data_IF_370741814850
#
_entry.id   IF_370741814850
#
_cell.length_a   1.000
_cell.length_b   1.000
_cell.length_c   1.000
_cell.angle_alpha   90.00
_cell.angle_beta   90.00
_cell.angle_gamma   90.00
#
_symmetry.space_group_name_H-M   'P 1'
#
loop_
_entity.id
_entity.type
_entity.pdbx_description
1 polymer ?
#
# COMPACT_ATOMS: atom_id res chain seq x y z
N UNK A 1 9.55 -25.32 29.09
CA UNK A 1 9.85 -24.45 27.95
C UNK A 1 9.75 -25.60 26.85
N UNK A 2 8.46 -26.29 25.95
CA UNK A 2 8.57 -27.16 24.97
C UNK A 2 7.81 -25.89 24.38
N UNK A 3 8.93 -25.41 23.20
CA UNK A 3 8.46 -25.34 22.05
C UNK A 3 8.33 -26.09 21.17
N UNK A 4 6.77 -26.92 21.30
CA UNK A 4 7.53 -28.16 20.43
C UNK A 4 6.45 -27.54 18.97
N UNK A 5 6.51 -28.31 17.97
CA UNK A 5 5.82 -28.06 16.77
C UNK A 5 5.02 -26.32 16.15
N UNK A 6 6.81 -26.14 15.76
CA UNK A 6 6.30 -25.05 13.92
C UNK A 6 4.98 -26.03 13.72
N UNK A 7 3.73 -25.80 13.48
CA UNK A 7 3.06 -26.06 12.62
C UNK A 7 3.43 -25.89 11.39
N UNK A 8 4.06 -26.74 10.79
CA UNK A 8 3.69 -26.79 9.41
C UNK A 8 2.62 -26.99 9.08
N UNK A 9 1.93 -26.26 8.97
CA UNK A 9 0.43 -25.70 8.18
C UNK A 9 0.50 -26.31 6.78
N UNK A 10 0.11 -27.37 6.59
CA UNK A 10 -0.51 -27.81 5.33
C UNK A 10 -2.79 -27.87 6.20
N UNK A 11 -2.81 -26.84 4.45
CA UNK A 11 -4.19 -26.86 5.16
C UNK A 11 -4.77 -28.06 5.28
N UNK A 12 -5.60 -28.26 5.85
CA UNK A 12 -6.89 -29.72 6.14
C UNK A 12 -7.21 -29.34 4.76
N UNK A 13 -7.84 -30.85 4.46
CA UNK A 13 -8.29 -31.08 2.80
C UNK A 13 -9.84 -30.54 2.60
N UNK A 14 -10.48 -29.33 3.41
CA UNK A 14 -11.46 -28.97 3.44
C UNK A 14 -11.37 -27.47 4.80
N UNK A 15 -10.72 -26.66 4.26
CA UNK A 15 -10.44 -25.37 4.66
C UNK A 15 -11.50 -24.49 4.46
N UNK A 16 -12.32 -23.82 5.13
CA UNK A 16 -13.32 -22.87 4.61
C UNK A 16 -12.94 -21.43 5.52
N UNK A 17 -13.52 -20.04 4.79
CA UNK A 17 -13.53 -18.61 5.25
C UNK A 17 -15.11 -18.51 5.06
N UNK A 18 -15.83 -19.08 6.47
CA UNK A 18 -17.32 -19.44 6.66
C UNK A 18 -17.58 -18.10 7.15
N UNK A 19 -16.93 -17.64 8.28
CA UNK A 19 -17.59 -16.65 9.37
C UNK A 19 -17.55 -15.03 7.89
N UNK A 20 -18.59 -14.40 8.30
CA UNK A 20 -18.22 -12.81 8.26
C UNK A 20 -17.24 -12.37 9.09
N UNK A 21 -16.69 -10.73 8.37
CA UNK A 21 -15.62 -9.94 9.44
C UNK A 21 -16.87 -9.41 10.14
N UNK A 22 -16.87 -9.51 11.34
CA UNK A 22 -17.92 -8.75 12.25
C UNK A 22 -17.20 -7.40 13.07
N UNK A 23 -17.59 -6.47 11.44
CA UNK A 23 -17.01 -5.12 11.75
C UNK A 23 -17.37 -4.91 13.20
N UNK A 24 -18.06 -4.58 14.06
CA UNK A 24 -18.71 -3.99 15.49
C UNK A 24 -17.52 -4.05 16.35
N UNK A 25 -16.76 -5.41 16.00
CA UNK A 25 -15.67 -5.53 16.91
C UNK A 25 -14.64 -4.25 17.17
N UNK A 26 -14.25 -3.45 15.54
CA UNK A 26 -13.53 -2.32 15.90
C UNK A 26 -13.78 -1.47 16.99
N UNK A 27 -14.95 -1.60 17.27
CA UNK A 27 -15.08 -0.56 19.04
C UNK A 27 -14.37 -1.63 19.84
N UNK A 28 -13.91 -2.68 19.99
CA UNK A 28 -13.29 -3.16 20.75
C UNK A 28 -12.09 -2.67 21.09
N UNK A 29 -11.28 -1.99 22.68
CA UNK A 29 -9.79 -1.73 22.66
C UNK A 29 -9.04 -1.75 22.15
N UNK A 30 -8.78 -3.08 22.30
CA UNK A 30 -7.52 -3.99 21.46
C UNK A 30 -8.00 -3.70 19.77
N UNK A 31 -8.47 -3.32 19.12
CA UNK A 31 -8.75 -2.91 17.92
C UNK A 31 -9.12 -1.72 17.45
N UNK A 32 -10.23 -0.96 18.06
CA UNK A 32 -10.32 0.82 17.70
C UNK A 32 -9.11 1.53 18.48
N UNK A 33 -8.70 1.08 19.68
CA UNK A 33 -7.40 1.94 20.29
C UNK A 33 -6.10 2.10 19.64
N UNK A 34 -5.59 1.22 18.79
CA UNK A 34 -4.31 0.97 18.00
C UNK A 34 -4.82 2.16 16.54
N UNK A 35 -5.89 1.57 16.42
CA UNK A 35 -6.29 2.29 15.15
C UNK A 35 -6.15 3.82 15.19
N UNK A 36 -6.82 4.16 16.12
CA UNK A 36 -7.24 5.73 16.96
C UNK A 36 -5.12 6.48 16.81
N UNK A 37 -4.84 5.84 17.67
CA UNK A 37 -3.19 5.90 17.97
C UNK A 37 -2.35 5.98 16.76
N UNK A 38 -2.56 5.58 16.01
CA UNK A 38 -2.10 4.85 14.30
C UNK A 38 -2.67 6.46 13.83
N UNK A 39 -3.52 6.60 13.86
CA UNK A 39 -3.80 7.90 12.75
C UNK A 39 -3.37 9.09 13.90
N UNK A 40 -3.63 9.01 14.75
CA UNK A 40 -3.12 10.65 15.85
C UNK A 40 -1.39 10.64 15.23
N UNK A 41 -1.02 9.81 15.37
CA UNK A 41 0.93 9.49 15.54
C UNK A 41 1.35 9.78 13.90
N UNK A 42 0.25 9.82 12.51
CA UNK A 42 0.63 9.93 11.41
C UNK A 42 0.21 11.77 11.41
N UNK A 43 -0.66 11.93 11.97
CA UNK A 43 -0.82 13.18 11.96
C UNK A 43 -0.40 13.93 12.94
N UNK A 44 0.14 13.92 13.77
CA UNK A 44 1.44 14.56 14.46
C UNK A 44 2.51 14.41 13.55
N UNK A 45 3.16 13.22 13.08
CA UNK A 45 4.18 13.00 12.40
C UNK A 45 4.24 14.51 10.83
N UNK A 46 2.81 14.48 10.60
CA UNK A 46 2.59 15.02 8.92
C UNK A 46 2.64 16.44 9.63
N UNK A 47 2.21 17.05 10.95
CA UNK A 47 2.31 18.47 11.68
C UNK A 47 3.88 18.50 12.09
N UNK A 48 4.62 17.66 12.14
CA UNK A 48 6.14 18.04 12.33
C UNK A 48 7.08 17.77 10.91
N UNK A 49 6.45 16.98 9.64
CA UNK A 49 6.97 17.52 8.67
C UNK A 49 6.69 19.22 7.88
N UNK A 50 5.22 19.41 8.07
CA UNK A 50 4.84 20.63 7.78
C UNK A 50 5.57 21.88 8.34
N UNK A 51 6.36 22.09 9.35
CA UNK A 51 7.02 22.47 10.32
C UNK A 51 8.55 22.41 10.53
N UNK A 52 9.49 21.41 10.29
CA UNK A 52 10.93 21.53 9.71
C UNK A 52 11.07 20.72 8.29
N UNK A 53 10.51 19.80 7.63
CA UNK A 53 11.20 19.49 6.92
C UNK A 53 10.30 20.58 5.24
N UNK A 54 11.34 20.29 4.39
CA UNK A 54 10.55 21.21 3.02
C UNK A 54 10.79 22.74 2.64
N UNK A 55 11.39 22.98 4.28
CA UNK A 55 10.76 24.64 4.57
C UNK A 55 11.87 25.41 2.85
N UNK A 56 12.17 25.38 2.35
CA UNK A 56 13.07 26.09 1.29
C UNK A 56 11.74 25.72 0.04
N UNK A 57 10.82 25.30 0.06
CA UNK A 57 9.72 25.30 -0.42
C UNK A 57 8.16 25.81 -0.16
N UNK A 58 7.04 26.41 -0.97
CA UNK A 58 6.31 26.41 -0.35
C UNK A 58 4.75 26.15 -1.10
N UNK A 59 3.53 26.47 -0.37
CA UNK A 59 2.08 26.16 -1.42
C UNK A 59 2.54 24.70 -1.56
N UNK A 60 1.63 24.17 -2.44
CA UNK A 60 1.19 23.19 -2.48
C UNK A 60 2.76 21.96 -3.03
N UNK A 61 3.42 22.60 -3.53
CA UNK A 61 4.87 21.62 -3.59
C UNK A 61 5.36 21.28 -2.64
N UNK A 62 5.33 22.14 -1.01
CA UNK A 62 5.82 21.80 -0.10
C UNK A 62 4.78 20.83 0.84
N UNK A 63 3.35 20.96 0.53
CA UNK A 63 2.50 20.17 1.15
C UNK A 63 2.50 18.53 0.65
N UNK A 64 2.87 18.88 -0.98
CA UNK A 64 3.46 17.17 -1.69
C UNK A 64 4.60 16.76 -1.32
N UNK A 65 5.80 17.23 -1.46
CA UNK A 65 6.91 17.02 -0.09
C UNK A 65 6.51 16.35 0.69
N UNK A 66 6.33 17.19 1.94
CA UNK A 66 6.05 16.47 3.54
C UNK A 66 5.11 15.43 3.36
N UNK A 67 3.92 14.99 2.17
CA UNK A 67 3.05 14.21 2.79
C UNK A 67 3.74 13.05 1.42
N UNK A 68 4.49 12.78 1.01
CA UNK A 68 4.90 12.13 0.54
C UNK A 68 6.26 11.41 1.09
N UNK A 69 6.41 12.54 2.04
CA UNK A 69 8.13 12.07 3.22
C UNK A 69 7.20 10.79 4.20
N UNK A 70 5.88 11.58 4.50
CA UNK A 70 5.37 10.81 5.58
C UNK A 70 5.01 9.53 4.81
N UNK A 71 4.17 9.47 3.71
CA UNK A 71 3.89 8.17 2.90
C UNK A 71 5.44 7.24 2.73
N UNK A 72 6.91 7.68 2.00
CA UNK A 72 8.16 6.95 2.46
C UNK A 72 8.42 6.38 3.65
N UNK A 73 7.22 7.34 5.13
CA UNK A 73 8.28 6.77 6.39
C UNK A 73 7.41 5.24 6.64
N UNK A 74 5.75 5.56 6.20
CA UNK A 74 4.20 4.40 6.17
C UNK A 74 5.19 3.31 5.48
N UNK A 75 5.41 3.32 4.25
CA UNK A 75 5.52 2.32 3.05
C UNK A 75 7.11 1.51 3.68
N UNK A 76 8.03 1.79 4.55
CA UNK A 76 9.11 1.44 4.67
C UNK A 76 9.02 0.95 6.30
N UNK A 77 8.35 1.55 7.04
CA UNK A 77 7.91 0.71 8.25
C UNK A 77 6.91 -0.70 7.77
N UNK A 78 5.98 -0.64 6.82
CA UNK A 78 5.15 -1.85 6.65
C UNK A 78 5.50 -2.65 5.67
N UNK A 79 6.22 -2.12 4.69
CA UNK A 79 6.32 -2.63 3.53
C UNK A 79 7.89 -3.75 3.90
N UNK A 80 8.81 -3.00 4.95
CA UNK A 80 10.09 -3.20 5.10
C UNK A 80 9.26 -4.58 6.11
N UNK A 81 8.88 -4.71 7.18
CA UNK A 81 8.12 -5.51 8.17
C UNK A 81 7.13 -6.82 7.49
N UNK A 82 6.68 -6.52 5.89
CA UNK A 82 6.01 -7.30 5.37
C UNK A 82 6.89 -8.17 4.68
N UNK A 83 7.71 -7.67 3.86
CA UNK A 83 8.68 -8.37 3.19
C UNK A 83 9.90 -9.16 3.93
N UNK A 84 10.31 -8.54 5.01
CA UNK A 84 10.77 -9.41 6.08
C UNK A 84 10.39 -10.76 6.48
N UNK A 85 8.83 -10.46 6.78
CA UNK A 85 7.75 -11.71 7.05
C UNK A 85 7.99 -12.70 6.15
N UNK A 86 7.61 -11.98 4.87
CA UNK A 86 7.61 -12.93 3.52
C UNK A 86 9.35 -13.81 3.14
N UNK A 87 10.32 -13.28 3.70
CA UNK A 87 11.25 -13.87 3.56
C UNK A 87 11.27 -14.94 4.43
N UNK A 88 11.32 -14.89 5.52
CA UNK A 88 11.24 -15.74 7.14
C UNK A 88 10.22 -16.44 7.25
N UNK A 89 8.85 -16.68 6.28
CA UNK A 89 8.07 -17.19 6.39
C UNK A 89 7.22 -17.36 5.27
N UNK A 90 7.80 -17.74 3.87
CA UNK A 90 7.69 -18.06 2.81
C UNK A 90 6.67 -19.18 2.25
N UNK A 91 6.83 -19.96 3.11
CA UNK A 91 5.88 -21.27 3.17
C UNK A 91 4.81 -21.05 3.85
N UNK A 92 4.77 -20.28 4.36
CA UNK A 92 3.25 -19.53 5.19
C UNK A 92 2.80 -18.69 4.15
N UNK A 93 3.46 -17.91 3.42
CA UNK A 93 2.89 -17.16 2.34
C UNK A 93 2.34 -17.84 1.44
N UNK A 94 2.74 -18.82 0.98
CA UNK A 94 1.78 -19.44 -0.18
C UNK A 94 1.39 -20.40 -0.12
N UNK A 95 1.43 -21.03 1.12
CA UNK A 95 0.25 -22.27 1.56
C UNK A 95 -0.44 -21.94 2.26
N UNK A 96 -0.80 -20.90 2.94
CA UNK A 96 -1.55 -20.32 3.72
C UNK A 96 -2.31 -19.04 4.24
N UNK A 97 -2.68 -18.69 2.99
CA UNK A 97 -2.40 -16.62 2.60
C UNK A 97 -4.41 -16.77 2.91
N UNK A 98 -5.06 -17.45 3.78
CA UNK A 98 -6.52 -17.53 4.40
C UNK A 98 -6.62 -17.75 5.61
N UNK A 99 -5.90 -18.57 6.29
CA UNK A 99 -6.36 -18.90 7.32
C UNK A 99 -4.82 -18.43 8.56
N UNK A 100 -3.90 -18.78 7.97
CA UNK A 100 -2.91 -18.23 9.13
C UNK A 100 -3.40 -16.67 9.71
N UNK A 101 -2.57 -16.42 11.15
CA UNK A 101 -2.89 -15.53 11.86
C UNK A 101 -1.95 -15.66 12.94
N UNK A 102 -0.89 -14.05 13.01
CA UNK A 102 -0.21 -14.05 13.97
C UNK A 102 -0.56 -12.73 14.52
N UNK A 103 -0.55 -13.11 15.69
CA UNK A 103 -1.04 -11.29 16.62
C UNK A 103 -0.23 -10.08 16.19
N UNK A 104 1.01 -10.05 15.69
CA UNK A 104 1.85 -9.44 15.15
C UNK A 104 1.38 -8.53 13.81
N UNK A 105 0.80 -9.23 13.08
CA UNK A 105 0.09 -9.15 12.02
C UNK A 105 -1.51 -7.63 12.18
N UNK A 106 -1.59 -8.02 13.24
CA UNK A 106 -2.60 -7.33 13.34
C UNK A 106 -2.37 -5.75 13.05
N UNK A 107 -1.18 -5.62 14.26
CA UNK A 107 -0.74 -4.54 14.87
C UNK A 107 0.09 -3.89 13.31
N UNK A 108 0.30 -5.03 12.36
CA UNK A 108 0.89 -4.01 11.18
C UNK A 108 -0.55 -3.17 10.40
N UNK A 109 -1.71 -4.47 9.97
CA UNK A 109 -2.88 -3.84 9.30
C UNK A 109 -3.33 -2.45 10.71
N UNK A 110 -3.54 -2.62 11.55
CA UNK A 110 -4.02 -1.52 11.97
C UNK A 110 -2.60 -0.13 12.56
N UNK A 111 -2.13 -0.06 11.71
CA UNK A 111 -0.81 0.67 11.61
C UNK A 111 -0.98 1.48 9.97
N UNK A 112 -1.29 0.25 9.61
CA UNK A 112 -1.93 1.13 8.49
C UNK A 112 -2.90 1.68 7.75
N UNK A 113 -4.02 0.73 8.44
CA UNK A 113 -5.67 1.30 8.26
C UNK A 113 -5.29 3.16 8.58
N UNK A 114 -4.85 3.33 9.91
CA UNK A 114 -4.89 4.53 10.51
C UNK A 114 -3.78 5.38 10.08
N UNK A 115 -2.73 5.02 9.04
CA UNK A 115 -2.21 5.83 8.14
C UNK A 115 -3.24 6.35 6.81
N UNK A 116 -3.54 5.19 6.77
CA UNK A 116 -4.73 5.40 5.02
C UNK A 116 -5.70 6.40 5.03
N UNK A 117 -6.37 6.11 6.52
CA UNK A 117 -7.40 7.28 6.70
C UNK A 117 -6.51 8.67 7.24
N UNK A 118 -5.84 8.99 7.50
CA UNK A 118 -5.11 10.17 7.83
C UNK A 118 -4.27 10.60 6.53
N UNK A 119 -3.63 10.09 5.54
CA UNK A 119 -3.58 10.19 4.25
C UNK A 119 -4.97 10.46 3.32
N UNK A 120 -5.62 9.91 3.46
CA UNK A 120 -6.98 10.32 2.52
C UNK A 120 -7.43 11.50 3.07
N UNK A 121 -7.42 11.84 4.44
CA UNK A 121 -8.29 12.83 5.07
C UNK A 121 -7.27 14.21 4.63
N UNK A 122 -5.92 14.12 4.65
CA UNK A 122 -5.02 14.79 4.68
C UNK A 122 -4.90 15.04 2.79
N UNK A 123 -4.90 14.83 2.44
CA UNK A 123 -5.00 15.24 0.89
C UNK A 123 -6.80 15.64 0.44
N UNK A 124 -7.38 15.08 0.82
CA UNK A 124 -8.71 15.81 0.56
C UNK A 124 -8.70 17.23 0.71
N UNK A 125 -8.35 17.67 1.90
CA UNK A 125 -7.73 18.79 2.91
C UNK A 125 -6.76 19.86 2.06
N UNK A 126 -6.12 19.25 0.97
CA UNK A 126 -5.70 20.22 -0.32
C UNK A 126 -6.14 20.23 -1.96
N UNK A 127 -7.01 18.90 -2.32
CA UNK A 127 -7.08 18.69 -3.25
C UNK A 127 -8.12 18.14 -3.09
N UNK A 128 -9.17 18.31 -4.40
CA UNK A 128 -9.98 17.10 -4.78
C UNK A 128 -9.99 17.46 -6.26
N UNK A 129 -9.08 16.13 -6.45
CA UNK A 129 -9.39 15.87 -8.45
C UNK A 129 -9.33 14.46 -8.66
N UNK A 130 -9.27 14.19 -10.42
CA UNK A 130 -9.37 12.70 -10.32
C UNK A 130 -8.29 11.62 -10.02
N UNK A 131 -7.16 12.50 -9.54
CA UNK A 131 -6.16 11.36 -8.63
C UNK A 131 -6.26 11.51 -7.25
N UNK A 132 -7.29 12.22 -6.80
CA UNK A 132 -7.41 12.58 -5.61
C UNK A 132 -8.67 11.52 -5.37
N UNK A 133 -9.39 11.46 -6.36
CA UNK A 133 -10.66 10.31 -5.98
C UNK A 133 -9.98 9.06 -6.59
N UNK A 134 -9.03 8.57 -7.26
CA UNK A 134 -8.84 7.34 -7.78
C UNK A 134 -7.51 6.78 -6.85
N UNK A 135 -6.88 8.13 -5.48
CA UNK A 135 -6.14 7.19 -4.27
C UNK A 135 -7.07 6.86 -3.32
N UNK A 136 -8.51 7.80 -3.27
CA UNK A 136 -9.59 7.68 -2.64
C UNK A 136 -9.90 6.33 -2.41
N UNK A 137 -10.36 6.21 -3.80
CA UNK A 137 -10.73 4.51 -4.02
C UNK A 137 -9.75 3.77 -3.53
N UNK A 138 -8.53 3.81 -3.97
CA UNK A 138 -7.54 3.01 -3.71
C UNK A 138 -7.84 2.75 -2.12
N UNK A 139 -7.59 4.19 -1.44
CA UNK A 139 -7.27 3.60 -0.06
C UNK A 139 -8.78 2.99 0.45
N UNK A 140 -9.84 3.19 0.08
CA UNK A 140 -11.24 2.87 0.58
C UNK A 140 -11.23 1.45 0.63
N UNK A 141 -10.24 0.62 -0.70
CA UNK A 141 -10.57 -0.35 -0.91
C UNK A 141 -9.46 -1.29 -0.41
N UNK A 142 -8.16 -0.66 0.37
CA UNK A 142 -7.12 -1.06 0.82
C UNK A 142 -8.19 -0.86 2.66
N UNK A 143 -8.24 -0.26 3.03
CA UNK A 143 -8.55 -0.43 4.15
C UNK A 143 -9.82 -1.46 4.57
N UNK A 144 -10.85 -1.71 4.23
CA UNK A 144 -12.12 -2.35 3.34
C UNK A 144 -11.00 -3.97 4.06
N UNK A 145 -9.87 -4.04 3.01
CA UNK A 145 -9.20 -5.28 3.09
C UNK A 145 -8.36 -5.98 4.37
N UNK A 146 -8.22 -4.82 5.35
CA UNK A 146 -7.23 -4.83 6.49
C UNK A 146 -8.18 -4.39 7.30
N UNK A 147 -9.34 -4.27 7.33
CA UNK A 147 -10.18 -4.42 8.59
C UNK A 147 -10.39 -6.02 8.76
N UNK A 148 -10.87 -6.86 7.62
CA UNK A 148 -11.00 -7.93 7.79
C UNK A 148 -9.95 -8.89 8.54
N UNK A 149 -9.15 -9.31 8.57
CA UNK A 149 -8.03 -9.76 9.59
C UNK A 149 -7.66 -9.19 10.65
N UNK A 150 -8.20 -7.70 11.30
CA UNK A 150 -8.11 -7.21 12.51
C UNK A 150 -9.23 -7.47 13.20
N UNK A 151 -10.52 -8.00 12.34
CA UNK A 151 -12.08 -8.44 13.17
C UNK A 151 -12.02 -9.84 13.43
N UNK A 152 -11.72 -10.65 12.02
CA UNK A 152 -12.00 -12.06 12.09
C UNK A 152 -10.85 -12.99 12.22
N UNK A 153 -9.63 -12.27 12.50
CA UNK A 153 -8.56 -12.99 12.04
C UNK A 153 -8.14 -14.13 10.82
N UNK A 154 -8.98 -13.89 10.14
CA UNK A 154 -8.94 -14.41 8.65
C UNK A 154 -8.13 -13.25 7.12
N UNK A 155 -7.65 -14.06 6.37
CA UNK A 155 -7.05 -12.96 5.29
C UNK A 155 -6.14 -12.33 5.63
N UNK A 156 -4.77 -12.46 6.30
CA UNK A 156 -4.05 -11.85 7.18
C UNK A 156 -2.87 -11.95 6.26
N UNK A 157 -2.73 -13.25 6.09
CA UNK A 157 -1.55 -13.45 5.05
C UNK A 157 -2.01 -13.20 3.51
N UNK A 158 -2.97 -13.24 2.86
CA UNK A 158 -3.84 -12.47 1.68
C UNK A 158 -3.91 -10.83 1.89
N UNK A 159 -3.62 -10.45 3.06
CA UNK A 159 -3.81 -9.01 3.09
C UNK A 159 -1.94 -8.00 3.59
N UNK A 160 -1.29 -9.79 4.03
CA UNK A 160 0.59 -9.39 3.68
C UNK A 160 0.54 -9.18 2.04
N UNK A 161 -0.13 -10.22 1.35
CA UNK A 161 0.56 -10.51 -0.25
C UNK A 161 0.01 -8.79 -0.37
N UNK A 162 -0.90 -8.31 -0.31
CA UNK A 162 -1.48 -6.68 -0.35
C UNK A 162 -0.19 -6.09 -0.12
N UNK A 163 0.06 -5.80 0.97
CA UNK A 163 0.87 -5.21 1.67
C UNK A 163 2.65 -4.56 0.98
N UNK A 164 2.75 -6.22 0.62
CA UNK A 164 4.13 -6.21 -0.09
C UNK A 164 4.22 -5.47 -1.43
N UNK A 165 2.90 -4.56 -1.77
CA UNK A 165 3.08 -3.31 -3.08
C UNK A 165 3.88 -2.27 -2.32
N UNK A 166 3.65 -1.96 -0.75
CA UNK A 166 4.28 -1.31 -0.34
C UNK A 166 5.72 -0.87 -0.53
N UNK A 167 6.72 -1.75 -0.67
CA UNK A 167 8.12 -1.85 -0.63
C UNK A 167 8.31 -1.65 -2.29
N UNK A 168 7.19 -1.63 -3.35
CA UNK A 168 7.62 -0.63 -4.40
C UNK A 168 7.03 0.92 -4.15
N UNK A 169 6.05 1.29 -3.42
CA UNK A 169 5.54 1.99 -3.26
C UNK A 169 6.94 3.59 -2.47
N UNK A 170 7.92 2.68 -1.61
CA UNK A 170 9.20 3.19 -1.18
C UNK A 170 9.64 3.95 -2.26
N UNK A 171 9.99 3.33 -3.16
CA UNK A 171 10.57 3.59 -4.54
C UNK A 171 9.83 4.98 -5.59
N UNK A 172 8.78 4.49 -5.18
CA UNK A 172 7.55 5.39 -6.66
C UNK A 172 7.36 6.57 -5.62
N UNK A 173 7.38 6.75 -4.41
CA UNK A 173 7.54 7.83 -3.56
C UNK A 173 8.36 8.65 -3.52
N UNK A 174 9.96 8.12 -3.24
CA UNK A 174 11.01 8.77 -3.77
C UNK A 174 11.45 9.22 -4.98
N UNK A 175 11.08 8.76 -5.89
CA UNK A 175 11.13 8.83 -7.45
C UNK A 175 10.37 10.18 -7.05
N UNK A 176 9.06 10.05 -7.10
CA UNK A 176 8.21 11.66 -7.01
C UNK A 176 9.20 12.75 -5.96
N UNK A 177 9.64 12.37 -5.09
CA UNK A 177 10.60 13.20 -4.28
C UNK A 177 11.07 14.22 -5.25
N UNK A 178 11.91 13.04 -5.40
CA UNK A 178 13.54 13.37 -6.47
C UNK A 178 12.79 14.55 -7.67
N UNK A 179 11.59 14.09 -8.36
CA UNK A 179 10.93 15.46 -9.33
C UNK A 179 10.90 16.61 -8.79
N UNK A 180 9.76 16.65 -7.77
CA UNK A 180 9.68 17.45 -6.62
C UNK A 180 10.10 18.37 -6.39
N UNK A 181 11.45 17.84 -5.84
CA UNK A 181 12.74 18.48 -4.98
C UNK A 181 13.66 18.91 -5.84
N UNK A 182 13.48 18.81 -7.58
CA UNK A 182 14.71 19.36 -8.61
C UNK A 182 15.56 18.60 -8.94
N UNK A 183 15.86 17.28 -7.70
CA UNK A 183 17.12 16.67 -7.47
C UNK A 183 17.13 15.75 -8.59
N UNK A 184 16.27 15.75 -9.61
CA UNK A 184 16.30 15.06 -11.11
C UNK A 184 17.89 15.61 -11.72
N UNK A 185 17.91 16.69 -11.48
CA UNK A 185 18.42 17.51 -11.96
C UNK A 185 20.25 18.16 -11.44
N UNK A 186 20.38 18.09 -10.18
CA UNK A 186 21.17 18.28 -9.33
C UNK A 186 21.85 16.97 -9.20
N UNK A 187 20.87 15.74 -9.09
CA UNK A 187 21.45 14.33 -8.53
C UNK A 187 21.05 13.49 -9.69
N UNK A 188 21.46 13.22 -10.76
CA UNK A 188 20.69 12.18 -11.94
C UNK A 188 21.23 11.30 -11.60
N UNK A 189 22.63 10.82 -11.08
CA UNK A 189 22.77 8.85 -10.84
C UNK A 189 22.17 8.95 -9.91
N UNK A 190 21.41 9.14 -8.72
CA UNK A 190 20.96 8.63 -8.12
C UNK A 190 19.28 8.89 -8.39
N UNK A 191 18.71 9.59 -9.43
CA UNK A 191 17.34 9.79 -10.14
C UNK A 191 17.32 8.85 -10.47
N UNK A 192 18.91 7.72 -11.57
CA UNK A 192 18.45 7.32 -12.41
C UNK A 192 18.17 5.86 -11.78
N UNK A 193 19.20 5.72 -10.65
CA UNK A 193 18.92 4.43 -9.57
C UNK A 193 17.73 4.06 -9.00
N UNK A 194 16.90 5.73 -8.24
CA UNK A 194 15.59 4.83 -8.32
C UNK A 194 14.43 4.47 -9.15
N UNK A 195 14.54 5.51 -10.41
CA UNK A 195 13.76 4.91 -11.71
C UNK A 195 13.81 3.31 -12.27
N UNK A 196 14.82 2.89 -12.21
CA UNK A 196 15.13 1.45 -12.83
C UNK A 196 14.35 0.87 -11.33
N UNK A 197 15.01 0.48 -10.22
CA UNK A 197 14.44 -0.24 -8.91
C UNK A 197 12.93 0.18 -8.85
N UNK A 198 12.37 1.50 -9.08
CA UNK A 198 10.92 1.42 -8.72
C UNK A 198 10.31 0.13 -10.17
N UNK A 199 11.14 0.38 -11.37
CA UNK A 199 10.69 -0.14 -12.55
C UNK A 199 10.52 -1.93 -11.86
N UNK A 200 11.52 -2.09 -11.53
CA UNK A 200 11.85 -3.77 -11.23
C UNK A 200 10.88 -3.84 -10.13
N UNK A 201 10.85 -3.38 -9.15
CA UNK A 201 10.02 -3.50 -7.76
C UNK A 201 9.03 -3.35 -7.93
N UNK A 202 8.30 -2.93 -9.05
CA UNK A 202 6.55 -2.59 -9.60
C UNK A 202 6.01 -3.56 -9.90
N UNK A 203 7.37 -4.46 -10.92
CA UNK A 203 6.97 -5.59 -11.42
C UNK A 203 6.54 -6.97 -10.67
N UNK A 204 7.20 -6.61 -9.68
CA UNK A 204 7.77 -7.95 -8.96
C UNK A 204 6.56 -7.69 -7.70
N UNK A 205 6.38 -6.45 -6.97
CA UNK A 205 5.64 -6.20 -5.92
C UNK A 205 4.09 -5.93 -6.24
N UNK A 206 3.75 -5.58 -7.90
CA UNK A 206 2.46 -5.00 -8.15
C UNK A 206 2.12 -6.06 -8.70
N UNK A 207 2.88 -6.55 -10.07
CA UNK A 207 2.10 -7.05 -10.69
C UNK A 207 2.03 -8.67 -10.72
N UNK A 208 3.08 -9.05 -9.92
CA UNK A 208 3.04 -10.73 -9.50
C UNK A 208 2.48 -10.92 -8.09
N UNK A 209 2.42 -9.74 -7.10
CA UNK A 209 1.56 -10.21 -6.01
C UNK A 209 0.15 -10.21 -6.33
N UNK A 210 -0.66 -9.06 -7.61
CA UNK A 210 -1.81 -9.26 -8.20
C UNK A 210 -2.36 -10.20 -8.40
N UNK A 211 -1.41 -10.97 -9.79
CA UNK A 211 -1.47 -12.37 -10.43
C UNK A 211 -1.52 -13.36 -9.04
N UNK A 212 -0.84 -13.77 -8.09
CA UNK A 212 -0.96 -14.85 -7.04
C UNK A 212 -2.62 -14.24 -6.55
N UNK A 213 -2.57 -12.87 -5.87
CA UNK A 213 -3.76 -13.17 -5.24
C UNK A 213 -5.23 -13.28 -6.52
N UNK A 214 -5.27 -12.76 -7.45
CA UNK A 214 -6.16 -13.26 -8.44
C UNK A 214 -5.99 -14.93 -8.83
N UNK A 215 -5.13 -15.63 -8.95
CA UNK A 215 -5.33 -16.75 -9.62
C UNK A 215 -5.68 -17.15 -7.91
N UNK A 216 -4.62 -17.42 -6.56
CA UNK A 216 -5.60 -17.78 -5.32
C UNK A 216 -7.07 -17.79 -5.13
N UNK A 217 -7.77 -16.57 -5.66
CA UNK A 217 -9.08 -16.47 -5.00
C UNK A 217 -9.70 -16.63 -5.83
N UNK A 218 -9.20 -16.97 -7.17
CA UNK A 218 -10.40 -17.65 -8.01
C UNK A 218 -9.81 -19.62 -8.08
N UNK A 219 -8.76 -19.72 -8.37
CA UNK A 219 -8.99 -21.43 -7.61
C UNK A 219 -9.64 -21.60 -6.71
N UNK A 220 -9.49 -21.19 -5.32
CA UNK A 220 -10.24 -21.44 -4.03
C UNK A 220 -11.35 -20.78 -3.57
N UNK A 221 -11.98 -20.53 -5.02
CA UNK A 221 -13.33 -19.10 -4.90
C UNK A 221 -14.42 -20.19 -3.65
N UNK A 222 -14.89 -21.11 -3.79
CA UNK A 222 -15.51 -22.28 -3.69
C UNK A 222 -14.95 -22.39 -1.57
N UNK A 223 -14.01 -21.86 -1.15
CA UNK A 223 -13.66 -22.18 -0.03
C UNK A 223 -13.79 -20.87 1.30
N UNK A 224 -14.18 -19.80 0.43
CA UNK A 224 -14.94 -18.42 0.83
C UNK A 224 -16.45 -17.93 0.73
N UNK A 225 -17.10 -17.16 2.14
CA UNK A 225 -18.08 -16.41 1.77
C UNK A 225 -17.86 -15.58 0.94
N UNK A 226 -19.13 -15.38 0.26
CA UNK A 226 -19.26 -14.14 -1.23
C UNK A 226 -18.50 -12.89 -0.80
N UNK A 227 -18.40 -12.54 0.15
CA UNK A 227 -17.80 -11.33 0.40
C UNK A 227 -16.31 -11.73 0.86
N UNK A 228 -15.60 -12.56 1.11
CA UNK A 228 -14.61 -12.53 0.89
C UNK A 228 -13.76 -13.11 -0.79
N UNK A 229 -15.02 -13.89 -1.24
CA UNK A 229 -14.31 -13.93 -2.72
C UNK A 229 -14.81 -12.65 -3.57
N UNK A 230 -15.33 -11.63 -2.96
CA UNK A 230 -15.46 -10.40 -3.83
C UNK A 230 -14.31 -9.56 -3.36
N UNK A 231 -13.92 -9.80 -1.84
CA UNK A 231 -12.57 -8.51 -1.84
C UNK A 231 -11.60 -9.27 -2.17
N UNK A 232 -11.39 -10.69 -1.88
CA UNK A 232 -10.00 -10.89 -2.60
C UNK A 232 -10.14 -10.83 -4.20
N UNK A 233 -11.00 -11.29 -5.14
CA UNK A 233 -11.15 -11.63 -6.61
C UNK A 233 -11.42 -9.92 -6.90
N UNK A 234 -12.13 -9.43 -6.78
CA UNK A 234 -12.75 -8.22 -7.29
C UNK A 234 -12.08 -6.85 -6.67
N UNK A 235 -11.80 -7.11 -5.55
CA UNK A 235 -10.81 -5.90 -5.27
C UNK A 235 -9.00 -6.22 -5.72
N UNK A 236 -8.62 -7.87 -5.96
CA UNK A 236 -7.52 -7.59 -6.48
C UNK A 236 -7.38 -6.98 -8.24
N UNK A 237 -8.27 -7.29 -8.89
CA UNK A 237 -8.97 -6.89 -10.11
C UNK A 237 -8.68 -5.43 -9.98
N UNK A 238 -9.27 -4.57 -9.32
CA UNK A 238 -9.65 -3.43 -8.95
C UNK A 238 -8.34 -2.67 -8.89
N UNK A 239 -7.05 -3.34 -8.19
CA UNK A 239 -5.75 -3.09 -7.71
C UNK A 239 -5.24 -3.04 -9.18
N UNK A 240 -5.02 -3.97 -9.91
CA UNK A 240 -4.34 -4.73 -11.31
C UNK A 240 -4.88 -3.71 -11.78
N UNK A 241 -5.85 -3.48 -12.67
CA UNK A 241 -6.34 -2.01 -13.38
C UNK A 241 -5.79 -0.97 -13.14
N UNK A 242 -5.42 -0.60 -11.26
CA UNK A 242 -5.24 0.76 -11.01
C UNK A 242 -3.23 0.74 -10.71
N UNK A 243 -3.27 -0.52 -11.08
CA UNK A 243 -1.70 -0.63 -10.96
C UNK A 243 -1.22 -0.41 -12.70
N UNK A 244 -2.05 -0.91 -13.69
CA UNK A 244 -1.45 -0.68 -15.38
C UNK A 244 -1.30 0.74 -15.14
N UNK A 245 -2.85 1.86 -14.62
CA UNK A 245 -2.46 3.01 -15.37
C UNK A 245 -1.32 3.73 -14.92
N UNK A 246 -0.94 3.54 -12.94
CA UNK A 246 0.08 3.44 -12.71
C UNK A 246 1.27 3.68 -13.08
N UNK A 247 1.66 2.19 -13.52
CA UNK A 247 2.70 1.85 -14.28
C UNK A 247 2.93 2.47 -15.53
N UNK A 248 1.67 2.70 -16.29
CA UNK A 248 1.84 3.79 -17.62
C UNK A 248 2.28 5.10 -17.16
N UNK A 249 1.76 5.29 -15.95
CA UNK A 249 1.99 6.96 -16.21
C UNK A 249 3.83 7.17 -15.44
N UNK A 250 4.29 6.22 -14.56
CA UNK A 250 5.64 5.98 -14.32
C UNK A 250 6.28 6.09 -15.65
N UNK A 251 6.15 5.23 -16.63
CA UNK A 251 6.71 5.16 -18.09
C UNK A 251 6.82 5.83 -18.39
N UNK A 252 5.50 6.60 -18.61
CA UNK A 252 5.50 8.05 -19.71
C UNK A 252 6.09 9.28 -19.07
N UNK A 253 6.37 9.18 -17.84
CA UNK A 253 6.85 10.42 -17.43
C UNK A 253 8.62 10.34 -17.22
N UNK A 254 8.72 9.40 -16.93
CA UNK A 254 10.19 9.17 -16.96
C UNK A 254 11.09 8.96 -18.58
N UNK A 255 10.17 8.92 -19.55
CA UNK A 255 10.68 9.07 -21.09
C UNK A 255 11.08 7.60 -21.67
N UNK A 256 10.03 6.36 -20.80
CA UNK A 256 10.32 4.76 -21.58
C UNK A 256 9.27 4.88 -22.56
N UNK A 257 8.35 5.25 -22.63
CA UNK A 257 7.24 5.22 -23.79
C UNK A 257 7.49 6.65 -24.92
N UNK A 258 9.14 7.23 -24.72
CA UNK A 258 9.42 8.24 -25.63
C UNK A 258 9.39 9.93 -25.25
N UNK A 259 10.14 11.12 -26.48
CA UNK A 259 9.88 12.13 -25.44
C UNK A 259 8.64 12.71 -25.84
N UNK A 260 7.84 12.79 -26.99
CA UNK A 260 6.42 13.40 -27.48
C UNK A 260 5.28 12.43 -26.08
N UNK A 261 5.46 11.59 -25.34
CA UNK A 261 4.76 11.31 -24.60
C UNK A 261 4.95 11.56 -23.08
N UNK A 262 6.24 11.70 -22.85
CA UNK A 262 6.77 12.21 -21.75
C UNK A 262 6.26 14.35 -21.69
N UNK A 263 6.35 14.56 -22.90
CA UNK A 263 6.23 16.07 -22.74
C UNK A 263 4.52 16.30 -22.17
N UNK A 264 4.05 15.40 -23.08
CA UNK A 264 2.47 15.24 -22.78
C UNK A 264 1.80 14.78 -21.38
N UNK A 265 2.95 13.71 -20.83
CA UNK A 265 2.63 13.83 -19.34
C UNK A 265 2.97 14.34 -18.42
N UNK A 266 3.92 15.42 -18.59
CA UNK A 266 4.90 16.60 -17.55
C UNK A 266 3.36 17.68 -17.75
N UNK A 267 2.87 17.87 -18.99
CA UNK A 267 1.50 19.21 -19.26
C UNK A 267 0.69 18.60 -18.37
N UNK A 268 0.41 17.52 -18.26
CA UNK A 268 -1.28 16.87 -17.91
C UNK A 268 -1.33 16.15 -16.25
N UNK A 269 0.30 16.30 -15.39
CA UNK A 269 0.32 15.96 -14.41
C UNK A 269 0.09 17.36 -13.46
N UNK A 270 -0.63 16.73 -12.18
CA UNK A 270 -1.26 17.70 -11.62
C UNK A 270 -0.36 18.89 -10.45
N UNK A 271 1.07 17.72 -10.21
CA UNK A 271 1.68 18.36 -10.00
C UNK A 271 2.46 19.84 -10.72
N UNK A 272 2.67 19.35 -12.15
CA UNK A 272 2.93 20.57 -13.16
C UNK A 272 1.64 21.86 -12.90
N UNK A 273 0.48 21.86 -13.01
CA UNK A 273 -0.68 21.93 -12.79
C UNK A 273 -0.57 23.05 -11.42
N UNK A 274 -0.28 22.71 -10.83
CA UNK A 274 -0.72 23.62 -9.41
C UNK A 274 0.77 24.21 -8.91
N UNK A 275 2.27 24.13 -9.71
CA UNK A 275 2.96 25.03 -9.68
C UNK A 275 3.45 25.75 -10.15
N UNK A 276 2.68 25.69 -11.23
CA UNK A 276 2.31 27.42 -11.97
C UNK A 276 1.88 28.17 -11.30
#
# INVERSE_FOLDING_TARGET
MNIDERSLIELPDNWYVSELPNFGRLLWPENGLPLVLSFLAFRFLSWCMSKWAWTGFQGFRQYRLCNLTVCVIHSTIVGGSVFYFALTHLQVMLNNPATYYEPSMKTVFQITVGYFIHDTIHMMNHEISKWTIELFLHHSATIILFLCPITSHQFAVFAYWALLMEVNSIFLHLRTIHQLSGRTTSHPGEFEVIKYTNVVTFIIFRFMVQTFQINFTYKYQDHFVYFYKFVGLYGSLLFLIINIFLFYRVLASDGFLGKKIQERAKKTNRDHQKNQ
#
